data_IF_494639577867
#
_entry.id   IF_494639577867
#
_cell.length_a   1.000
_cell.length_b   1.000
_cell.length_c   1.000
_cell.angle_alpha   90.00
_cell.angle_beta   90.00
_cell.angle_gamma   90.00
#
_symmetry.space_group_name_H-M   'P 1'
#
loop_
_entity.id
_entity.type
_entity.pdbx_description
1 polymer ?
#
# COMPACT_ATOMS: atom_id res chain seq x y z
N UNK A 1 14.61 14.82 -1.96
CA UNK A 1 14.38 13.85 -1.55
C UNK A 1 13.18 13.96 -1.28
N UNK A 2 12.61 12.30 -1.51
CA UNK A 2 11.24 12.23 -1.51
C UNK A 2 10.86 11.79 0.16
N UNK A 3 9.92 12.26 0.78
CA UNK A 3 9.53 12.41 2.13
C UNK A 3 8.63 11.04 2.50
N UNK A 4 9.58 10.01 2.99
CA UNK A 4 8.81 9.10 3.48
C UNK A 4 7.79 8.98 4.25
N UNK A 5 7.55 10.03 4.71
CA UNK A 5 6.17 10.68 5.57
C UNK A 5 5.33 10.79 4.96
N UNK A 6 5.38 11.25 3.88
CA UNK A 6 4.47 11.97 2.68
C UNK A 6 3.88 10.62 2.51
N UNK A 7 4.97 9.78 1.33
CA UNK A 7 4.60 8.22 1.23
C UNK A 7 3.56 7.76 2.26
N UNK A 8 4.32 7.22 3.20
CA UNK A 8 3.42 6.48 4.00
C UNK A 8 1.73 6.85 4.62
N UNK A 9 1.46 8.49 4.51
CA UNK A 9 0.47 9.14 4.49
C UNK A 9 -0.34 8.88 3.55
N UNK A 10 0.35 9.20 2.05
CA UNK A 10 -0.20 8.91 1.08
C UNK A 10 -0.74 7.45 0.79
N UNK A 11 -0.53 6.70 1.28
CA UNK A 11 -0.80 5.22 1.35
C UNK A 11 -1.72 4.80 2.13
N UNK A 12 -1.56 5.12 3.39
CA UNK A 12 -2.50 5.40 4.60
C UNK A 12 -4.03 5.64 4.09
N UNK A 13 -3.35 6.73 3.50
CA UNK A 13 -5.54 7.16 2.58
C UNK A 13 -5.41 6.83 1.67
N UNK A 14 -4.84 6.41 0.88
CA UNK A 14 -5.37 5.19 -0.24
C UNK A 14 -6.14 4.16 0.15
N UNK A 15 -5.62 3.72 1.03
CA UNK A 15 -6.09 2.31 1.66
C UNK A 15 -7.39 2.14 2.78
N UNK A 16 -7.40 3.25 3.62
CA UNK A 16 -8.16 4.21 3.86
C UNK A 16 -9.70 4.16 3.16
N UNK A 17 -9.57 4.76 1.98
CA UNK A 17 -10.09 5.45 1.30
C UNK A 17 -11.30 3.92 0.70
N UNK A 18 -10.32 2.93 -0.06
CA UNK A 18 -10.51 1.74 -0.30
C UNK A 18 -11.60 0.63 0.76
N UNK A 19 -10.88 0.59 1.68
CA UNK A 19 -11.91 -0.03 3.04
C UNK A 19 -11.15 0.23 3.99
N UNK A 20 -11.82 1.06 4.84
CA UNK A 20 -11.63 2.16 6.32
C UNK A 20 -11.23 1.28 7.75
N UNK A 21 -11.55 -0.29 7.73
CA UNK A 21 -11.43 -1.62 8.45
C UNK A 21 -10.53 -2.49 8.35
N UNK A 22 -9.37 -1.80 6.92
CA UNK A 22 -8.48 -2.53 7.19
C UNK A 22 -6.79 -1.54 7.71
N UNK A 23 -6.34 -2.67 8.65
CA UNK A 23 -5.14 -2.35 9.29
C UNK A 23 -3.80 -2.03 8.47
N UNK A 24 -3.32 -1.92 8.29
CA UNK A 24 -1.88 -1.78 7.87
C UNK A 24 -0.58 -1.15 8.48
N UNK A 25 0.40 -1.77 8.17
CA UNK A 25 2.29 -1.90 8.60
C UNK A 25 2.81 -1.31 7.32
N UNK A 26 3.77 -0.30 7.63
CA UNK A 26 4.37 0.09 6.48
C UNK A 26 6.01 0.17 6.41
N UNK A 27 7.01 -0.26 5.97
CA UNK A 27 8.38 -0.29 6.30
C UNK A 27 8.75 -0.06 4.84
N UNK A 28 9.81 1.04 4.76
CA UNK A 28 10.75 1.66 3.66
C UNK A 28 12.05 1.57 3.50
N UNK A 29 12.23 0.45 2.42
CA UNK A 29 13.80 0.47 2.40
C UNK A 29 14.44 1.00 1.35
N UNK A 30 15.22 2.08 2.11
CA UNK A 30 16.48 3.09 1.32
C UNK A 30 17.16 2.27 0.53
N UNK A 31 17.68 0.79 0.50
CA UNK A 31 18.73 0.65 -0.24
C UNK A 31 18.15 -0.16 -1.64
N UNK A 32 16.67 -0.80 -1.63
CA UNK A 32 15.62 -0.74 -2.86
C UNK A 32 14.99 0.41 -3.38
N UNK A 33 14.93 1.45 -2.51
CA UNK A 33 14.19 2.93 -2.98
C UNK A 33 12.11 2.60 -3.03
N UNK A 34 11.94 1.60 -1.67
CA UNK A 34 10.65 0.94 -2.24
C UNK A 34 10.28 0.88 -0.60
N UNK A 35 8.83 1.21 -0.53
CA UNK A 35 7.98 1.16 0.31
C UNK A 35 7.07 -0.18 0.43
N UNK A 36 7.26 -0.95 1.32
CA UNK A 36 6.46 -2.50 1.57
C UNK A 36 4.97 -2.34 2.50
N UNK A 37 4.08 -2.23 2.07
CA UNK A 37 2.85 -1.82 2.58
C UNK A 37 2.31 -3.37 3.00
N UNK A 38 1.92 -4.13 4.32
CA UNK A 38 1.21 -5.18 4.45
C UNK A 38 0.06 -4.44 4.73
N UNK A 39 -1.14 -5.25 4.23
CA UNK A 39 -2.49 -4.81 4.09
C UNK A 39 -3.18 -6.35 4.97
N UNK A 40 -3.79 -5.96 6.28
CA UNK A 40 -4.57 -6.79 7.06
C UNK A 40 -6.19 -6.73 7.35
N UNK A 41 -6.65 -7.74 6.89
CA UNK A 41 -8.09 -7.44 6.79
C UNK A 41 -8.52 -9.03 7.73
N UNK A 42 -9.23 -8.88 9.13
CA UNK A 42 -9.66 -10.17 9.80
C UNK A 42 -8.44 -11.16 9.85
N UNK A 43 -8.45 -12.67 9.50
CA UNK A 43 -7.07 -13.50 9.77
C UNK A 43 -6.40 -13.09 8.08
N UNK A 44 -6.83 -12.59 7.67
CA UNK A 44 -6.05 -12.30 5.70
C UNK A 44 -5.02 -11.28 5.75
N UNK A 45 -3.99 -11.44 5.37
CA UNK A 45 -2.35 -10.54 4.68
C UNK A 45 -2.15 -10.56 3.57
N UNK A 46 -2.02 -9.46 3.05
CA UNK A 46 -1.05 -9.29 1.67
C UNK A 46 0.79 -8.42 1.84
N UNK A 47 1.04 -8.55 0.99
CA UNK A 47 2.31 -7.56 0.95
C UNK A 47 2.48 -6.68 -0.43
N UNK A 48 2.61 -5.35 -0.54
CA UNK A 48 2.77 -4.42 -1.53
C UNK A 48 4.00 -4.08 -1.54
N UNK A 49 4.45 -3.92 -2.11
CA UNK A 49 5.84 -3.07 -2.54
C UNK A 49 5.74 -2.01 -3.82
N UNK A 50 5.65 -0.79 -3.25
CA UNK A 50 5.55 0.24 -4.15
C UNK A 50 6.99 1.18 -4.35
N UNK A 51 7.30 1.29 -5.73
CA UNK A 51 8.72 2.16 -5.76
C UNK A 51 8.33 3.70 -5.39
N UNK A 52 9.62 4.46 -4.86
CA UNK A 52 9.60 5.59 -4.47
C UNK A 52 9.47 6.81 -5.29
N UNK A 53 9.72 6.32 -6.76
CA UNK A 53 9.03 7.02 -8.40
C UNK A 53 8.08 7.23 -8.53
N UNK A 54 7.00 6.45 -7.83
CA UNK A 54 5.51 5.89 -7.97
C UNK A 54 5.08 7.33 -7.14
N UNK A 55 5.17 7.62 -6.32
CA UNK A 55 4.71 8.96 -5.54
C UNK A 55 5.07 9.97 -5.75
N UNK A 56 6.22 10.79 -6.96
CA UNK A 56 5.91 11.99 -8.14
C UNK A 56 5.07 12.00 -8.67
N UNK A 57 4.97 13.21 -9.35
CA UNK A 57 3.76 13.77 -10.10
C UNK A 57 3.35 13.08 -10.99
N UNK A 58 2.32 12.60 -10.45
CA UNK A 58 1.17 11.76 -11.92
C UNK A 58 1.26 10.52 -10.93
N UNK A 59 1.47 10.41 -9.78
CA UNK A 59 1.86 8.62 -9.21
C UNK A 59 0.63 8.56 -8.75
N UNK A 60 0.04 9.10 -7.65
CA UNK A 60 -1.17 8.92 -7.48
C UNK A 60 -2.51 7.84 -7.67
N UNK A 61 -2.44 7.97 -9.07
CA UNK A 61 -3.73 7.03 -10.09
C UNK A 61 -2.80 5.66 -9.50
N UNK A 62 -1.67 5.41 -9.67
CA UNK A 62 -0.63 4.18 -9.73
C UNK A 62 -0.93 3.75 -8.27
N UNK A 63 -0.62 4.40 -7.65
CA UNK A 63 -0.69 3.86 -6.11
C UNK A 63 -1.98 3.50 -5.66
N UNK A 64 -3.15 4.55 -6.53
CA UNK A 64 -4.72 3.57 -5.74
C UNK A 64 -4.69 2.63 -6.61
N UNK A 65 -4.10 2.45 -7.78
CA UNK A 65 -4.24 1.32 -8.86
C UNK A 65 -3.75 0.15 -8.41
N UNK A 66 -2.18 0.18 -7.74
CA UNK A 66 -1.70 -0.68 -6.97
C UNK A 66 -2.31 -1.50 -5.85
N UNK A 67 -2.80 -0.05 -4.92
CA UNK A 67 -3.34 -0.52 -4.03
C UNK A 67 -4.81 -1.45 -3.36
N UNK A 68 -5.64 -0.79 -4.71
CA UNK A 68 -6.63 -1.47 -5.09
C UNK A 68 -6.96 -3.07 -5.64
N UNK A 69 -5.56 -3.37 -6.64
CA UNK A 69 -5.51 -4.59 -6.61
C UNK A 69 -5.14 -5.55 -5.38
N UNK A 70 -4.02 -4.94 -5.23
CA UNK A 70 -3.69 -5.78 -3.90
C UNK A 70 -5.08 -6.16 -2.74
N UNK A 71 -6.06 -5.05 -2.48
CA UNK A 71 -6.80 -5.33 -2.24
C UNK A 71 -7.93 -6.42 -2.59
N UNK A 72 -8.33 -6.17 -3.62
CA UNK A 72 -9.01 -7.07 -4.42
C UNK A 72 -8.29 -8.64 -4.56
N UNK A 73 -7.08 -8.91 -4.84
CA UNK A 73 -6.44 -10.03 -4.16
C UNK A 73 -6.90 -10.99 -2.44
N UNK A 74 -6.66 -10.04 -1.80
CA UNK A 74 -6.99 -10.24 -0.30
C UNK A 74 -8.34 -10.52 -0.41
N UNK A 75 -9.30 -10.32 -1.36
CA UNK A 75 -10.89 -10.54 -0.83
C UNK A 75 -11.10 -11.59 -1.59
N UNK A 76 -10.29 -12.01 -2.59
CA UNK A 76 -10.25 -13.09 -3.64
C UNK A 76 -9.54 -14.66 -2.89
N UNK A 77 -8.44 -14.44 -1.91
CA UNK A 77 -7.75 -15.28 -1.11
C UNK A 77 -8.60 -16.29 -0.64
N UNK A 78 -8.59 -17.63 -0.90
CA UNK A 78 -9.72 -18.60 0.05
C UNK A 78 -8.90 -18.33 1.36
N UNK A 79 -10.09 -18.75 2.67
CA UNK A 79 -9.54 -19.11 3.82
C UNK A 79 -9.46 -20.71 4.10
N UNK A 80 -7.59 -20.84 3.97
CA UNK A 80 -7.65 -22.15 4.32
C UNK A 80 -8.08 -22.81 5.62
#
# INVERSE_FOLDING_TARGET
MTDVRQMKAKVEAAIKRADPKTMTDTFYDRASDRLFVTIVKGSRKISVALRGKDFGNGGSEKLDHAIADGLRRLQQTPIG
#
